data_IF_034834268789
#
_entry.id   IF_034834268789
#
_cell.length_a   1.000
_cell.length_b   1.000
_cell.length_c   1.000
_cell.angle_alpha   90.00
_cell.angle_beta   90.00
_cell.angle_gamma   90.00
#
_symmetry.space_group_name_H-M   'P 1'
#
loop_
_entity.id
_entity.type
_entity.pdbx_description
1 polymer ?
#
# COMPACT_ATOMS: atom_id res chain seq x y z
N UNK A 1 16.21 10.69 6.94
CA UNK A 1 17.10 10.08 5.24
C UNK A 1 16.30 10.41 4.30
N UNK A 2 16.18 11.26 3.97
CA UNK A 2 15.63 11.31 2.66
C UNK A 2 15.01 10.37 1.88
N UNK A 3 13.77 9.66 1.63
CA UNK A 3 13.46 9.06 0.85
C UNK A 3 12.97 9.97 -0.31
N UNK A 4 13.89 9.86 -1.40
CA UNK A 4 13.69 10.42 -2.88
C UNK A 4 12.93 9.22 -3.40
N UNK A 5 11.47 9.72 -3.39
CA UNK A 5 10.87 9.31 -4.35
C UNK A 5 11.10 9.90 -5.62
N UNK A 6 12.00 8.59 -6.16
CA UNK A 6 11.89 8.45 -7.47
C UNK A 6 10.87 8.56 -8.51
N UNK A 7 10.80 9.93 -8.66
CA UNK A 7 10.12 10.75 -9.67
C UNK A 7 9.82 9.68 -11.20
N UNK A 8 8.57 9.00 -11.36
CA UNK A 8 8.25 8.63 -11.88
C UNK A 8 8.05 9.12 -13.40
N UNK A 9 9.70 9.36 -13.66
CA UNK A 9 10.19 9.03 -15.51
C UNK A 9 11.59 8.69 -15.97
N UNK A 10 11.47 7.58 -16.37
CA UNK A 10 12.45 7.48 -16.54
C UNK A 10 12.45 5.85 -18.36
N UNK A 11 12.34 6.72 -19.04
CA UNK A 11 12.73 6.21 -20.22
C UNK A 11 12.21 4.47 -20.53
N UNK A 12 10.94 4.61 -21.69
CA UNK A 12 10.82 3.00 -22.60
C UNK A 12 11.58 2.09 -22.60
N UNK A 13 13.11 1.78 -22.14
CA UNK A 13 13.88 0.99 -22.52
C UNK A 13 14.55 0.58 -21.15
N UNK A 14 14.13 -0.56 -20.54
CA UNK A 14 14.58 -1.60 -19.97
C UNK A 14 14.04 -2.42 -19.40
N UNK A 15 14.92 -3.68 -19.41
CA UNK A 15 14.47 -4.92 -19.46
C UNK A 15 13.70 -5.92 -19.49
N UNK A 16 12.73 -6.09 -20.55
CA UNK A 16 11.89 -7.22 -21.49
C UNK A 16 12.64 -8.32 -20.93
N UNK A 17 12.20 -9.22 -21.12
CA UNK A 17 12.64 -11.21 -20.60
C UNK A 17 13.17 -10.88 -22.50
N UNK A 18 14.91 -11.83 -22.47
CA UNK A 18 15.06 -11.80 -23.65
C UNK A 18 14.52 -12.85 -24.50
N UNK A 19 14.54 -12.68 -25.95
CA UNK A 19 13.63 -13.56 -27.04
C UNK A 19 14.27 -14.94 -26.56
N UNK A 20 13.70 -15.79 -26.31
CA UNK A 20 14.00 -17.55 -25.92
C UNK A 20 14.49 -17.65 -24.34
N UNK A 21 13.96 -16.98 -23.80
CA UNK A 21 14.59 -17.02 -22.24
C UNK A 21 13.29 -16.95 -21.32
N UNK A 22 13.10 -17.95 -20.46
CA UNK A 22 12.08 -18.56 -20.24
C UNK A 22 12.38 -17.45 -18.42
N UNK A 23 10.94 -17.62 -17.94
CA UNK A 23 10.86 -16.28 -17.07
C UNK A 23 11.54 -16.54 -15.73
N UNK A 24 11.45 -18.22 -15.40
CA UNK A 24 12.17 -18.47 -14.11
C UNK A 24 13.57 -18.00 -13.92
N UNK A 25 14.30 -17.87 -15.52
CA UNK A 25 15.78 -17.74 -15.57
C UNK A 25 15.41 -16.12 -15.69
N UNK A 26 14.83 -15.29 -16.20
CA UNK A 26 14.72 -13.95 -16.26
C UNK A 26 14.45 -13.77 -14.48
N UNK A 27 13.63 -13.82 -13.94
CA UNK A 27 13.73 -14.07 -12.15
C UNK A 27 14.75 -14.12 -11.42
N UNK A 28 15.75 -15.21 -11.88
CA UNK A 28 16.65 -15.23 -11.56
C UNK A 28 18.18 -14.41 -11.51
N UNK A 29 18.29 -13.89 -12.94
CA UNK A 29 18.33 -12.82 -13.28
C UNK A 29 18.19 -11.31 -12.46
N UNK A 30 17.06 -11.31 -11.96
CA UNK A 30 16.10 -9.98 -11.51
C UNK A 30 17.24 -9.81 -9.44
N UNK A 31 16.75 -11.13 -9.44
CA UNK A 31 17.04 -11.29 -8.10
C UNK A 31 19.01 -11.41 -7.58
N UNK A 32 19.89 -11.52 -8.67
CA UNK A 32 20.97 -11.63 -8.80
C UNK A 32 21.45 -9.82 -9.24
N UNK A 33 21.04 -9.44 -10.07
CA UNK A 33 21.66 -7.86 -10.44
C UNK A 33 20.93 -7.24 -9.36
N UNK A 34 19.71 -7.17 -8.59
CA UNK A 34 19.34 -6.36 -7.47
C UNK A 34 19.76 -6.76 -5.99
N UNK A 35 20.69 -7.38 -6.36
CA UNK A 35 20.84 -8.45 -4.81
C UNK A 35 19.62 -8.78 -3.87
N UNK A 36 18.63 -8.87 -4.47
CA UNK A 36 17.71 -9.42 -3.48
C UNK A 36 17.54 -10.64 -2.80
N UNK A 37 17.07 -10.20 -1.14
CA UNK A 37 17.34 -11.89 -0.29
C UNK A 37 16.42 -12.60 -0.50
N UNK A 38 14.86 -12.38 -0.80
CA UNK A 38 13.78 -12.83 -0.82
C UNK A 38 12.77 -12.10 -2.19
N UNK A 39 12.48 -13.25 -2.64
CA UNK A 39 11.33 -12.36 -3.91
C UNK A 39 10.35 -13.62 -3.82
N UNK A 40 9.01 -12.75 -3.85
CA UNK A 40 7.95 -13.83 -3.63
C UNK A 40 7.31 -12.80 -5.11
N UNK A 41 6.78 -14.22 -6.23
CA UNK A 41 6.15 -13.98 -7.19
C UNK A 41 5.01 -14.47 -7.41
N UNK A 42 3.89 -14.02 -7.58
CA UNK A 42 2.52 -14.83 -7.76
C UNK A 42 1.72 -13.87 -8.74
N UNK A 43 1.16 -14.70 -9.81
CA UNK A 43 0.39 -14.26 -11.37
C UNK A 43 -1.05 -15.30 -11.37
N UNK A 44 -2.10 -14.28 -11.15
CA UNK A 44 -3.12 -15.19 -11.59
C UNK A 44 -4.41 -14.23 -12.65
N UNK A 45 -5.64 -14.93 -12.84
CA UNK A 45 -6.26 -14.85 -13.58
C UNK A 45 -8.02 -15.38 -13.19
N UNK A 46 -8.71 -14.22 -12.76
CA UNK A 46 -9.55 -14.35 -12.26
C UNK A 46 -9.50 -14.82 -10.82
N UNK A 47 -9.89 -15.98 -10.23
CA UNK A 47 -9.39 -16.37 -8.74
C UNK A 47 -8.34 -17.07 -8.37
N UNK A 48 -7.68 -17.78 -10.24
CA UNK A 48 -7.13 -18.91 -10.23
C UNK A 48 -5.63 -17.98 -10.48
N UNK A 49 -4.47 -19.23 -9.43
CA UNK A 49 -3.35 -19.06 -9.46
C UNK A 49 -3.10 -19.90 -10.57
N UNK A 50 -1.82 -18.93 -11.32
CA UNK A 50 -1.54 -19.70 -12.78
C UNK A 50 0.33 -19.65 -12.89
N UNK A 51 0.92 -18.67 -11.95
CA UNK A 51 2.68 -18.89 -11.70
C UNK A 51 2.60 -18.64 -10.04
N UNK A 52 3.52 -19.34 -9.20
CA UNK A 52 3.91 -18.78 -7.86
C UNK A 52 4.76 -19.12 -7.83
N UNK A 53 5.80 -18.13 -7.54
CA UNK A 53 7.47 -18.94 -7.05
C UNK A 53 7.78 -17.98 -5.92
N UNK A 54 8.81 -18.68 -5.22
CA UNK A 54 9.34 -18.24 -4.37
C UNK A 54 10.76 -18.21 -4.58
N UNK A 55 12.22 -17.31 -4.25
CA UNK A 55 13.55 -17.73 -4.39
C UNK A 55 14.20 -16.99 -3.34
N UNK A 56 15.25 -17.69 -3.33
CA UNK A 56 16.14 -16.82 -1.57
C UNK A 56 15.67 -17.11 -0.60
N UNK A 57 15.89 -16.37 0.67
CA UNK A 57 15.64 -16.29 2.16
C UNK A 57 15.28 -15.80 2.62
N UNK A 58 14.16 -15.52 3.72
CA UNK A 58 13.93 -14.83 4.46
C UNK A 58 14.47 -14.06 5.73
N UNK A 59 15.69 -14.66 6.27
CA UNK A 59 16.26 -13.49 6.80
C UNK A 59 17.68 -14.49 6.51
N UNK A 60 18.95 -14.03 5.88
CA UNK A 60 20.03 -14.20 5.60
C UNK A 60 20.85 -15.21 7.06
N UNK A 61 20.40 -14.51 8.03
CA UNK A 61 21.25 -15.04 9.57
C UNK A 61 20.90 -16.82 9.77
N UNK A 62 19.49 -17.18 9.45
CA UNK A 62 18.53 -18.11 9.96
C UNK A 62 19.03 -19.14 8.67
N UNK A 63 18.83 -18.49 7.55
CA UNK A 63 19.26 -18.95 6.23
C UNK A 63 17.71 -19.91 5.85
N UNK A 64 16.78 -19.56 6.57
CA UNK A 64 15.45 -20.14 6.11
C UNK A 64 15.04 -20.12 5.03
N UNK A 65 14.63 -20.89 4.06
CA UNK A 65 14.11 -20.79 2.81
C UNK A 65 12.54 -19.89 2.57
N UNK A 66 12.79 -18.84 1.92
CA UNK A 66 11.32 -18.43 1.33
C UNK A 66 10.18 -19.38 0.88
N UNK A 67 8.61 -19.11 1.64
CA UNK A 67 7.66 -20.11 1.41
C UNK A 67 6.56 -19.33 1.53
N UNK A 68 5.24 -19.85 1.08
CA UNK A 68 4.14 -19.26 0.85
C UNK A 68 3.77 -18.66 2.61
N UNK A 69 3.90 -19.38 3.35
CA UNK A 69 3.71 -18.76 4.90
C UNK A 69 4.19 -17.74 5.72
N UNK A 70 5.51 -17.35 4.52
CA UNK A 70 6.79 -15.86 5.12
C UNK A 70 5.44 -14.36 4.95
N UNK A 71 5.47 -13.58 5.47
CA UNK A 71 4.61 -12.27 5.71
C UNK A 71 6.05 -10.92 5.24
N UNK A 72 5.43 -10.45 4.26
CA UNK A 72 6.52 -9.29 3.89
C UNK A 72 6.12 -8.27 4.78
N UNK A 73 6.29 -7.12 5.00
CA UNK A 73 6.16 -5.73 5.26
C UNK A 73 5.86 -5.11 3.99
N UNK A 74 4.50 -4.68 3.76
CA UNK A 74 3.82 -4.29 2.55
C UNK A 74 4.18 -2.68 2.08
N UNK A 75 4.71 -1.90 2.90
CA UNK A 75 4.73 -0.38 2.25
C UNK A 75 3.24 -0.23 2.12
N UNK A 76 3.46 1.23 1.28
CA UNK A 76 2.70 1.64 0.54
C UNK A 76 1.11 1.01 0.13
N UNK A 77 1.53 -0.43 -0.40
CA UNK A 77 0.38 -1.14 -0.68
C UNK A 77 -0.75 -1.25 0.34
N UNK A 78 -0.18 -0.88 1.75
CA UNK A 78 -1.25 -1.19 2.98
C UNK A 78 -2.36 0.15 2.57
N UNK A 79 -1.61 1.09 1.85
CA UNK A 79 -3.12 2.20 1.30
C UNK A 79 -4.22 1.68 0.70
N UNK A 80 -3.84 0.71 -0.30
CA UNK A 80 -5.25 -0.04 -0.49
C UNK A 80 -6.06 -1.05 0.63
N UNK A 81 -5.88 -0.83 1.09
CA UNK A 81 -6.44 -1.88 2.14
C UNK A 81 -6.68 -0.76 3.28
N UNK A 82 -6.79 -0.01 3.71
CA UNK A 82 -6.80 1.29 4.41
C UNK A 82 -7.94 1.98 3.33
N UNK A 83 -8.07 1.70 2.47
CA UNK A 83 -8.75 3.05 1.14
C UNK A 83 -9.82 2.11 1.04
N UNK A 84 -9.94 0.57 1.37
CA UNK A 84 -10.61 -0.52 1.01
C UNK A 84 -11.85 -0.40 2.75
N UNK A 85 -11.19 -0.26 3.52
CA UNK A 85 -11.51 -0.10 4.91
C UNK A 85 -13.00 1.17 5.14
N UNK A 86 -12.14 2.53 4.62
CA UNK A 86 -12.92 3.52 4.12
C UNK A 86 -14.60 3.47 3.48
N UNK A 87 -14.04 2.92 2.15
CA UNK A 87 -14.74 2.70 1.15
C UNK A 87 -15.91 1.60 1.17
N UNK A 88 -15.88 0.71 2.49
CA UNK A 88 -16.86 -0.09 3.23
C UNK A 88 -18.18 0.89 3.70
N UNK A 89 -17.40 1.85 4.59
CA UNK A 89 -18.17 2.43 5.03
C UNK A 89 -18.71 3.64 4.37
N UNK A 90 -18.28 4.00 3.20
CA UNK A 90 -18.45 4.40 1.99
C UNK A 90 -20.30 4.05 1.56
N UNK A 91 -20.12 2.58 1.27
CA UNK A 91 -20.99 2.23 0.55
C UNK A 91 -22.17 1.85 1.58
N UNK A 92 -21.86 2.03 2.79
CA UNK A 92 -22.71 1.95 4.14
C UNK A 92 -23.65 2.87 4.28
N UNK A 93 -23.54 4.39 3.71
CA UNK A 93 -24.21 5.30 3.68
C UNK A 93 -23.98 6.28 4.55
N UNK A 94 -22.58 6.16 5.15
CA UNK A 94 -21.81 6.97 6.43
C UNK A 94 -21.43 8.05 6.35
N UNK A 95 -20.98 8.46 4.53
CA UNK A 95 -20.71 9.81 4.43
C UNK A 95 -20.21 9.63 2.73
N UNK A 96 -20.18 10.95 2.28
CA UNK A 96 -20.23 11.05 0.76
C UNK A 96 -18.66 11.01 0.80
N UNK A 97 -18.12 10.86 -0.82
CA UNK A 97 -16.53 10.75 -0.80
C UNK A 97 -15.94 12.99 -0.99
N UNK A 98 -16.70 14.10 -0.85
CA UNK A 98 -16.89 15.35 -0.71
C UNK A 98 -17.24 15.98 0.48
N UNK A 99 -17.63 14.84 1.56
CA UNK A 99 -17.85 15.31 2.81
C UNK A 99 -16.67 16.04 3.61
N UNK A 100 -16.93 17.00 4.46
CA UNK A 100 -15.20 17.67 5.15
C UNK A 100 -15.26 16.30 5.92
N UNK A 101 -13.82 16.15 6.27
CA UNK A 101 -13.48 15.17 7.13
C UNK A 101 -13.41 15.54 9.07
N UNK A 102 -13.09 17.36 8.95
CA UNK A 102 -13.71 17.63 10.27
C UNK A 102 -14.91 17.04 10.58
N UNK A 103 -16.40 17.26 9.94
CA UNK A 103 -17.12 16.24 10.39
C UNK A 103 -17.45 15.32 11.19
N UNK A 104 -16.19 14.56 10.98
CA UNK A 104 -16.04 13.04 11.47
C UNK A 104 -14.82 13.02 12.23
N UNK A 105 -13.81 14.02 12.25
CA UNK A 105 -12.93 13.45 12.67
C UNK A 105 -12.87 13.75 14.71
N UNK A 106 -12.42 13.62 15.62
CA UNK A 106 -12.41 13.69 17.02
C UNK A 106 -11.56 15.09 17.28
N UNK A 107 -11.16 15.50 16.54
CA UNK A 107 -10.10 16.66 16.27
C UNK A 107 -10.06 17.56 15.12
N UNK A 108 -10.11 18.98 14.69
CA UNK A 108 -10.53 19.22 13.49
C UNK A 108 -8.96 19.70 12.58
N UNK A 109 -8.97 19.59 11.56
CA UNK A 109 -7.48 20.10 11.11
C UNK A 109 -8.00 21.03 10.00
N UNK A 110 -6.76 22.07 10.14
CA UNK A 110 -7.17 23.19 9.66
C UNK A 110 -5.73 23.27 8.92
N UNK A 111 -5.65 23.68 7.24
CA UNK A 111 -4.59 23.69 6.59
C UNK A 111 -4.19 25.49 6.57
N UNK A 112 -3.09 25.53 6.80
CA UNK A 112 -2.42 27.21 7.42
C UNK A 112 -2.95 27.67 6.12
N UNK A 113 -3.06 29.11 6.41
CA UNK A 113 -3.73 29.65 5.15
C UNK A 113 -4.82 29.68 4.03
N UNK A 114 -5.59 28.67 4.25
CA UNK A 114 -6.12 27.89 3.43
C UNK A 114 -7.81 27.79 4.15
N UNK A 115 -8.97 28.19 3.86
CA UNK A 115 -10.23 27.97 3.98
C UNK A 115 -11.20 27.01 3.62
N UNK A 116 -10.34 26.27 2.54
CA UNK A 116 -10.94 25.26 1.79
C UNK A 116 -11.22 24.10 2.52
N UNK A 117 -12.32 23.44 3.32
CA UNK A 117 -12.09 21.91 3.81
C UNK A 117 -11.69 21.19 3.34
N UNK A 118 -10.71 19.99 3.80
CA UNK A 118 -10.17 18.82 3.31
C UNK A 118 -11.73 17.67 3.30
N UNK A 119 -11.45 16.96 2.26
CA UNK A 119 -12.48 15.94 1.70
C UNK A 119 -12.04 14.61 1.76
N UNK A 120 -12.71 13.34 2.28
CA UNK A 120 -12.59 12.10 1.94
C UNK A 120 -11.84 11.69 0.15
N UNK A 121 -12.37 12.91 -0.57
CA UNK A 121 -11.98 12.19 -1.75
C UNK A 121 -10.07 13.24 -1.70
N UNK A 122 -9.87 14.10 -0.71
CA UNK A 122 -8.57 15.31 -1.34
C UNK A 122 -7.60 13.78 -0.52
N UNK A 123 -8.18 13.29 0.64
CA UNK A 123 -7.24 12.56 1.11
C UNK A 123 -6.71 11.25 0.53
N UNK A 124 -7.73 10.47 -0.39
CA UNK A 124 -7.94 9.46 -1.18
C UNK A 124 -6.97 9.66 -2.67
N UNK A 125 -6.75 11.13 -3.00
CA UNK A 125 -6.66 11.17 -3.90
C UNK A 125 -5.28 12.06 -3.96
N UNK A 126 -4.52 12.12 -2.81
CA UNK A 126 -3.57 13.14 -2.04
C UNK A 126 -3.56 14.48 -2.73
N UNK A 127 -4.84 15.18 -2.35
CA UNK A 127 -4.81 16.69 -2.83
C UNK A 127 -5.27 17.48 -1.58
N UNK A 128 -4.99 16.68 -0.34
CA UNK A 128 -5.58 17.53 0.95
C UNK A 128 -4.50 18.73 1.34
N UNK A 129 -3.55 18.71 0.92
CA UNK A 129 -2.25 19.68 1.32
C UNK A 129 -1.38 19.18 2.33
N UNK A 130 -1.93 18.15 3.32
CA UNK A 130 -1.22 17.47 4.23
C UNK A 130 0.09 16.85 3.77
N UNK A 131 0.92 17.27 4.42
CA UNK A 131 2.58 17.22 4.32
C UNK A 131 3.25 15.90 4.79
N UNK A 132 4.28 15.41 4.55
CA UNK A 132 4.73 14.32 5.42
C UNK A 132 6.36 14.96 6.06
N UNK A 133 6.49 15.60 7.04
CA UNK A 133 6.96 16.31 8.15
C UNK A 133 8.11 15.66 8.98
N UNK A 134 9.63 16.36 9.58
CA UNK A 134 10.41 15.62 9.91
C UNK A 134 9.93 15.03 11.36
N UNK A 135 8.87 14.84 12.04
CA UNK A 135 8.57 14.28 13.15
C UNK A 135 8.06 13.02 13.12
N UNK A 136 7.98 12.71 11.70
CA UNK A 136 8.41 11.10 11.08
C UNK A 136 9.22 10.05 11.48
N UNK A 137 10.66 10.78 10.83
CA UNK A 137 12.06 10.10 11.19
C UNK A 137 12.18 9.68 12.08
N UNK A 138 11.04 10.14 13.52
CA UNK A 138 11.53 9.88 14.81
C UNK A 138 10.14 8.71 15.22
N UNK A 139 9.43 8.43 13.99
CA UNK A 139 8.19 7.46 14.87
C UNK A 139 8.94 5.90 14.65
N UNK A 140 9.94 5.89 14.24
CA UNK A 140 10.09 4.15 13.51
C UNK A 140 10.23 3.31 15.22
N UNK A 141 9.71 2.39 15.24
CA UNK A 141 9.82 1.58 16.76
C UNK A 141 10.63 0.11 16.27
N UNK A 142 11.74 0.15 16.78
CA UNK A 142 12.36 -1.49 16.25
C UNK A 142 12.32 -2.52 16.76
N UNK A 143 11.78 -4.00 16.51
CA UNK A 143 11.59 -4.84 17.09
C UNK A 143 10.15 -4.91 18.40
N UNK A 144 9.13 -3.87 18.24
CA UNK A 144 7.71 -3.79 18.95
C UNK A 144 6.81 -2.64 18.04
N UNK A 145 5.84 -2.80 18.38
CA UNK A 145 4.72 -1.99 17.92
C UNK A 145 4.79 -0.47 18.47
N UNK A 146 4.25 0.49 17.72
CA UNK A 146 4.34 2.12 18.34
C UNK A 146 3.38 1.48 19.54
N UNK A 147 4.12 2.42 20.83
CA UNK A 147 2.87 2.50 21.80
C UNK A 147 2.24 3.87 21.75
N UNK A 148 2.26 4.08 20.97
CA UNK A 148 1.00 5.96 21.26
C UNK A 148 -0.04 5.18 19.83
N UNK A 149 -1.38 5.71 20.69
CA UNK A 149 -2.39 5.37 19.64
C UNK A 149 -2.57 6.28 18.49
N UNK A 150 -2.69 5.73 17.32
CA UNK A 150 -2.93 6.87 16.22
C UNK A 150 -3.53 8.15 16.02
N UNK A 151 -5.04 8.19 16.91
CA UNK A 151 -5.62 9.03 16.84
C UNK A 151 -4.80 10.19 17.48
N UNK A 152 -4.19 10.01 18.55
CA UNK A 152 -3.35 11.10 19.30
C UNK A 152 -2.17 11.25 18.88
N UNK A 153 -1.06 10.39 18.10
CA UNK A 153 -0.34 10.79 17.50
C UNK A 153 -1.21 12.01 16.11
N UNK A 154 -2.18 11.62 15.58
CA UNK A 154 -2.03 12.54 14.38
C UNK A 154 -2.93 13.48 15.11
N UNK A 155 -3.67 13.86 16.35
CA UNK A 155 -3.94 15.18 16.95
C UNK A 155 -2.72 15.68 17.07
N UNK A 156 -1.78 15.38 17.55
CA UNK A 156 -0.47 16.13 17.94
C UNK A 156 -0.11 16.58 16.71
N UNK A 157 0.51 15.78 15.72
CA UNK A 157 1.21 16.35 14.47
C UNK A 157 0.18 17.48 13.79
N UNK A 158 -1.20 17.57 13.59
CA UNK A 158 -2.23 18.39 12.85
C UNK A 158 -2.57 19.34 13.43
N UNK A 159 -2.64 19.87 14.66
CA UNK A 159 -3.56 20.65 15.53
C UNK A 159 -2.53 21.34 16.12
N UNK A 160 -2.56 22.68 15.91
CA UNK A 160 -1.58 23.70 16.51
C UNK A 160 -1.32 23.66 17.61
N UNK A 161 -2.16 22.91 18.68
CA UNK A 161 -1.66 22.96 20.21
C UNK A 161 -0.95 21.51 20.09
N UNK A 162 -0.60 20.82 19.26
CA UNK A 162 -0.20 19.25 19.11
C UNK A 162 1.58 19.29 19.28
N UNK A 163 1.85 18.22 19.77
CA UNK A 163 3.56 18.44 20.02
C UNK A 163 4.32 17.95 18.64
N UNK A 164 3.93 17.52 17.55
CA UNK A 164 4.52 17.48 16.42
C UNK A 164 4.35 18.54 15.47
N UNK A 165 3.39 19.73 16.26
CA UNK A 165 3.02 20.84 15.32
C UNK A 165 3.73 21.82 14.77
N UNK A 166 3.92 21.75 13.30
CA UNK A 166 4.39 22.80 12.13
C UNK A 166 4.05 22.76 11.16
N UNK A 167 3.21 24.15 11.30
CA UNK A 167 2.93 24.91 9.88
C UNK A 167 3.04 24.99 8.45
N UNK A 168 4.65 24.53 8.55
CA UNK A 168 5.15 24.69 7.30
C UNK A 168 5.77 23.94 6.95
N UNK A 169 5.71 22.50 7.56
CA UNK A 169 6.89 21.05 7.69
C UNK A 169 5.34 20.08 7.38
N UNK A 170 4.25 20.23 8.23
CA UNK A 170 3.14 19.28 8.25
C UNK A 170 1.66 19.85 7.01
N UNK A 171 2.27 20.88 6.45
CA UNK A 171 1.23 21.27 5.52
C UNK A 171 2.30 21.88 4.50
N UNK A 172 1.79 21.64 2.72
CA UNK A 172 2.02 22.27 1.69
C UNK A 172 1.34 23.41 1.73
N UNK A 173 2.20 24.40 0.51
CA UNK A 173 1.55 26.00 0.85
C UNK A 173 0.26 25.86 -0.83
N UNK A 174 -0.30 25.40 -0.46
CA UNK A 174 -1.63 25.19 -1.87
C UNK A 174 -3.03 24.81 -1.11
N UNK A 175 -3.81 25.40 -1.98
CA UNK A 175 -5.18 25.10 -1.87
C UNK A 175 -5.47 23.59 -2.19
N UNK A 176 -6.47 22.87 -0.60
CA UNK A 176 -6.89 21.93 -0.54
C UNK A 176 -7.37 21.28 -2.38
N UNK A 177 -7.51 20.53 -2.80
CA UNK A 177 -8.21 19.84 -4.13
C UNK A 177 -6.93 20.89 -5.33
N UNK A 178 -6.50 21.28 -4.83
CA UNK A 178 -5.55 22.37 -6.32
C UNK A 178 -4.13 21.60 -7.11
N UNK A 179 -3.87 20.75 -6.01
CA UNK A 179 -2.65 20.16 -6.49
C UNK A 179 -2.14 18.63 -5.83
N UNK A 180 -1.65 17.80 -6.11
CA UNK A 180 -1.70 16.66 -5.35
C UNK A 180 0.03 16.66 -5.28
N UNK A 181 0.05 15.89 -4.09
CA UNK A 181 1.84 15.89 -3.34
C UNK A 181 1.02 14.36 -2.33
N UNK A 182 1.65 13.16 -2.09
CA UNK A 182 1.75 12.29 -2.01
C UNK A 182 1.70 12.37 -0.41
N UNK A 183 1.07 11.93 0.72
CA UNK A 183 0.99 12.24 2.08
C UNK A 183 0.72 10.78 2.51
N UNK A 184 1.67 9.97 3.80
CA UNK A 184 1.66 9.29 4.68
C UNK A 184 0.79 9.69 5.50
N UNK A 185 0.98 11.04 5.79
CA UNK A 185 -0.04 11.10 7.39
C UNK A 185 -1.48 11.34 6.57
N UNK A 186 -1.95 12.28 5.32
CA UNK A 186 -3.16 11.90 5.18
C UNK A 186 -4.02 10.20 4.58
N UNK A 187 -2.99 9.56 4.25
CA UNK A 187 -3.35 8.32 4.80
C UNK A 187 -3.63 7.30 5.73
N UNK A 188 -2.56 7.85 6.58
CA UNK A 188 -2.81 7.53 8.23
C UNK A 188 -4.42 8.15 9.21
N UNK A 189 -4.33 9.21 8.46
CA UNK A 189 -5.67 9.92 8.88
C UNK A 189 -7.00 8.96 8.29
N UNK A 190 -7.16 8.63 7.30
CA UNK A 190 -8.15 8.12 6.58
C UNK A 190 -8.45 6.82 7.96
N UNK A 191 -7.49 5.50 8.40
CA UNK A 191 -7.80 5.21 9.24
C UNK A 191 -8.11 5.66 10.51
N UNK A 192 -8.10 6.89 10.94
CA UNK A 192 -8.85 7.68 12.24
C UNK A 192 -9.91 7.63 11.72
N UNK A 193 -10.12 8.19 10.93
CA UNK A 193 -12.18 8.24 9.90
C UNK A 193 -12.32 7.13 10.14
N UNK A 194 -11.81 6.02 9.75
CA UNK A 194 -12.71 4.63 9.96
C UNK A 194 -12.60 4.17 11.48
N UNK A 195 -12.02 4.69 11.93
CA UNK A 195 -12.19 4.17 13.75
C UNK A 195 -13.50 5.02 14.51
N UNK A 196 -13.50 6.28 13.64
CA UNK A 196 -13.81 7.54 14.17
C UNK A 196 -15.71 7.10 13.96
N UNK A 197 -15.73 6.89 12.74
CA UNK A 197 -17.14 6.40 12.08
C UNK A 197 -17.54 5.24 12.44
N UNK A 198 -17.30 3.82 12.37
CA UNK A 198 -16.87 2.64 13.09
C UNK A 198 -17.04 2.15 14.34
N UNK A 199 -16.76 3.10 15.16
CA UNK A 199 -16.73 2.88 16.84
C UNK A 199 -15.51 1.50 17.07
N UNK A 200 -15.17 1.05 15.98
CA UNK A 200 -13.59 -0.16 16.42
C UNK A 200 -11.80 0.97 15.84
N UNK A 201 -11.48 -0.12 16.85
CA UNK A 201 -10.26 0.14 16.49
C UNK A 201 -9.79 -0.56 14.82
N UNK A 202 -8.64 0.32 14.25
CA UNK A 202 -8.78 -0.02 12.91
C UNK A 202 -8.22 -0.91 12.37
N UNK A 203 -7.08 -2.12 13.30
CA UNK A 203 -6.60 -3.29 12.67
C UNK A 203 -7.94 -4.69 12.79
N UNK A 204 -8.66 -4.06 13.87
CA UNK A 204 -9.69 -5.19 13.97
C UNK A 204 -10.74 -4.65 13.41
N UNK A 205 -11.12 -3.79 13.00
CA UNK A 205 -11.94 -3.32 12.05
C UNK A 205 -11.60 -3.84 10.20
N UNK A 206 -10.29 -4.06 10.16
CA UNK A 206 -9.58 -4.55 8.71
C UNK A 206 -9.70 -6.40 8.94
N UNK A 207 -9.74 -6.56 10.64
CA UNK A 207 -9.47 -8.20 10.44
C UNK A 207 -11.00 -8.85 10.35
N UNK A 208 -12.23 -7.97 10.98
CA UNK A 208 -13.35 -8.78 10.55
C UNK A 208 -14.02 -8.53 9.30
N UNK A 209 -13.88 -7.42 8.61
CA UNK A 209 -14.55 -6.83 7.24
C UNK A 209 -13.73 -7.12 6.61
N UNK A 210 -12.25 -7.12 6.34
CA UNK A 210 -11.96 -7.84 5.14
C UNK A 210 -10.33 -8.80 4.82
N UNK A 211 -9.99 -9.02 5.72
CA UNK A 211 -9.25 -10.54 5.91
C UNK A 211 -9.82 -11.97 5.98
N UNK A 212 -10.58 -12.00 7.84
CA UNK A 212 -11.28 -13.15 8.19
C UNK A 212 -12.36 -13.69 7.12
N UNK A 213 -13.12 -12.44 6.08
CA UNK A 213 -14.03 -12.86 4.92
C UNK A 213 -13.27 -13.25 3.99
N UNK A 214 -12.45 -12.42 3.49
CA UNK A 214 -11.28 -12.69 2.71
C UNK A 214 -10.38 -14.46 3.00
N UNK A 215 -10.23 -15.07 4.07
CA UNK A 215 -9.91 -15.72 4.70
C UNK A 215 -8.09 -15.29 4.43
N UNK A 216 -7.54 -14.09 4.78
CA UNK A 216 -6.30 -13.76 5.19
C UNK A 216 -5.68 -14.02 6.44
N UNK A 217 -5.35 -15.16 6.76
CA UNK A 217 -5.39 -15.62 8.11
C UNK A 217 -3.42 -15.32 8.24
N UNK A 218 -2.64 -14.60 6.96
CA UNK A 218 -1.50 -14.13 7.59
C UNK A 218 -1.09 -12.79 6.98
N UNK A 219 -2.07 -12.08 7.19
CA UNK A 219 -2.35 -10.89 7.39
C UNK A 219 -2.36 -9.99 8.97
N UNK A 220 -1.40 -9.11 8.92
CA UNK A 220 -1.55 -8.64 10.01
C UNK A 220 -0.75 -6.78 10.31
N UNK A 221 -1.41 -6.17 11.18
CA UNK A 221 -1.53 -4.53 11.02
C UNK A 221 0.03 -4.48 12.15
N UNK A 222 0.12 -5.40 13.44
CA UNK A 222 0.70 -5.10 14.33
C UNK A 222 1.94 -6.61 14.28
N UNK A 223 3.11 -6.19 14.13
CA UNK A 223 3.99 -6.78 14.29
C UNK A 223 4.13 -7.79 15.73
N UNK A 224 3.75 -7.80 16.82
CA UNK A 224 3.43 -8.54 17.88
C UNK A 224 2.20 -9.34 17.83
N UNK A 225 1.66 -9.19 16.49
CA UNK A 225 0.66 -10.46 16.06
C UNK A 225 1.48 -11.49 15.20
N UNK A 226 2.29 -11.22 14.65
CA UNK A 226 3.03 -12.05 13.82
C UNK A 226 3.79 -13.12 14.50
N UNK A 227 3.63 -14.52 13.72
CA UNK A 227 4.44 -15.43 13.99
C UNK A 227 5.93 -15.26 13.45
N UNK A 228 6.72 -15.49 14.97
CA UNK A 228 8.10 -15.32 14.32
C UNK A 228 8.82 -15.92 13.06
N UNK A 229 8.46 -17.21 12.95
CA UNK A 229 9.16 -17.57 12.50
C UNK A 229 8.50 -17.60 10.53
N UNK A 230 7.20 -16.82 10.78
CA UNK A 230 6.83 -16.52 9.19
C UNK A 230 7.32 -14.92 8.59
N UNK A 231 7.94 -14.40 9.60
CA UNK A 231 8.57 -13.06 9.40
C UNK A 231 9.88 -12.83 8.37
N UNK A 232 9.75 -12.11 7.20
CA UNK A 232 10.66 -11.14 6.36
C UNK A 232 11.71 -10.28 6.70
N UNK A 233 12.85 -10.70 7.16
CA UNK A 233 13.71 -9.51 7.52
C UNK A 233 14.24 -8.74 6.40
N UNK A 234 13.77 -7.41 6.56
CA UNK A 234 14.24 -6.55 5.53
C UNK A 234 15.50 -6.40 5.57
N UNK A 235 15.87 -5.70 4.32
CA UNK A 235 17.84 -5.33 4.04
C UNK A 235 17.69 -4.25 3.15
N UNK A 236 19.03 -3.34 3.28
CA UNK A 236 19.48 -2.57 2.27
C UNK A 236 20.47 -3.03 2.28
N UNK A 237 20.90 -3.49 0.61
CA UNK A 237 21.93 -4.21 0.07
C UNK A 237 22.08 -5.19 0.72
N UNK A 238 23.32 -5.62 1.53
CA UNK A 238 23.76 -6.45 2.29
C UNK A 238 23.36 -6.30 3.96
N UNK A 239 23.16 -5.24 4.58
CA UNK A 239 22.68 -4.80 5.99
C UNK A 239 21.14 -5.32 5.96
N UNK A 240 21.11 -6.10 7.14
CA UNK A 240 19.99 -6.33 7.56
C UNK A 240 19.37 -5.46 8.53
N UNK A 241 18.05 -5.49 8.72
CA UNK A 241 17.59 -4.05 9.21
C UNK A 241 16.39 -5.14 10.40
N UNK A 242 16.49 -4.55 11.52
CA UNK A 242 15.31 -5.24 12.39
C UNK A 242 13.93 -5.01 12.12
N UNK A 243 13.15 -5.87 12.51
CA UNK A 243 11.56 -5.80 12.24
C UNK A 243 11.33 -3.99 12.48
N UNK A 244 10.44 -3.97 12.74
CA UNK A 244 9.92 -2.19 12.52
C UNK A 244 8.66 -1.80 12.49
N UNK A 245 8.05 -0.84 13.12
CA UNK A 245 6.91 -0.11 12.97
C UNK A 245 6.68 0.89 13.27
N UNK A 246 5.77 1.53 12.77
CA UNK A 246 5.46 3.30 12.78
C UNK A 246 4.04 3.40 12.86
N UNK A 247 4.36 4.67 13.81
CA UNK A 247 2.54 5.34 14.45
C UNK A 247 1.80 5.26 13.68
N UNK A 248 2.11 5.90 12.51
CA UNK A 248 1.42 6.41 11.39
C UNK A 248 1.10 4.82 10.77
N UNK A 249 1.12 3.78 11.07
CA UNK A 249 1.19 2.47 10.18
C UNK A 249 0.20 2.33 9.34
N UNK A 250 -1.17 2.68 8.81
CA UNK A 250 -2.39 2.33 8.32
C UNK A 250 -1.91 2.83 6.86
N UNK A 251 -0.40 3.52 6.73
CA UNK A 251 -0.24 4.27 5.44
C UNK A 251 1.20 2.89 4.94
N UNK A 252 1.62 2.00 5.83
CA UNK A 252 2.52 1.55 5.62
C UNK A 252 2.72 0.26 6.24
N UNK A 253 2.43 -0.23 7.33
CA UNK A 253 2.56 -1.15 8.23
C UNK A 253 2.19 -2.69 7.76
N UNK A 254 1.23 -2.51 7.14
CA UNK A 254 0.69 -4.37 6.67
C UNK A 254 1.52 -5.20 6.20
N UNK A 255 1.68 -6.52 7.37
CA UNK A 255 2.80 -7.36 6.98
C UNK A 255 1.35 -8.69 6.64
N UNK A 256 1.74 -8.71 5.06
CA UNK A 256 1.04 -10.46 4.65
C UNK A 256 1.75 -11.22 3.82
N UNK A 257 1.15 -12.56 3.61
CA UNK A 257 1.82 -13.40 2.29
C UNK A 257 1.35 -12.24 1.16
N UNK A 258 2.20 -13.33 0.26
CA UNK A 258 1.67 -13.04 -1.17
C UNK A 258 0.05 -13.92 -1.48
N UNK A 259 0.24 -15.07 -0.77
CA UNK A 259 -1.28 -15.62 -1.43
C UNK A 259 -2.29 -15.23 -0.47
N UNK A 260 -2.28 -14.27 0.53
CA UNK A 260 -3.07 -13.84 0.88
C UNK A 260 -3.60 -12.29 0.25
N UNK A 261 -2.57 -11.29 -0.09
CA UNK A 261 -2.65 -10.44 -0.57
C UNK A 261 -3.09 -10.48 -2.54
N UNK A 262 -2.91 -11.75 -2.81
CA UNK A 262 -3.59 -12.34 -3.96
C UNK A 262 -5.02 -12.43 -4.04
N UNK A 263 -5.83 -13.18 -2.77
CA UNK A 263 -7.63 -12.64 -2.55
C UNK A 263 -7.91 -11.54 -2.65
N UNK A 264 -7.44 -10.62 -1.93
CA UNK A 264 -7.45 -9.40 -1.69
C UNK A 264 -7.51 -8.86 -3.28
N UNK A 265 -6.06 -8.62 -4.03
CA UNK A 265 -5.94 -8.20 -5.24
C UNK A 265 -7.11 -9.14 -6.45
N UNK A 266 -7.40 -9.75 -6.24
CA UNK A 266 -8.05 -11.45 -7.03
C UNK A 266 -9.56 -10.40 -6.96
N UNK A 267 -9.79 -10.39 -5.39
CA UNK A 267 -11.39 -9.65 -5.82
C UNK A 267 -11.77 -8.64 -6.28
N UNK A 268 -10.79 -7.26 -6.31
CA UNK A 268 -10.71 -5.97 -6.89
C UNK A 268 -10.51 -6.57 -8.22
N UNK A 269 -9.87 -7.43 -9.09
CA UNK A 269 -10.12 -8.22 -10.49
C UNK A 269 -11.24 -8.74 -10.77
N UNK A 270 -12.42 -8.96 -9.78
CA UNK A 270 -13.61 -9.16 -9.64
C UNK A 270 -14.73 -8.90 -9.75
N UNK A 271 -14.42 -7.31 -9.31
CA UNK A 271 -15.67 -6.69 -9.53
C UNK A 271 -15.85 -6.65 -7.26
N UNK A 272 -15.27 -6.63 -6.91
CA UNK A 272 -15.51 -6.71 -5.03
C UNK A 272 -15.47 -8.02 -4.95
N UNK A 273 -15.68 -8.97 -5.33
CA UNK A 273 -15.87 -10.49 -5.37
C UNK A 273 -14.38 -12.05 -5.24
N UNK A 274 -14.29 -12.41 -3.96
CA UNK A 274 -13.39 -13.36 -4.18
C UNK A 274 -14.27 -14.88 -3.79
N UNK A 275 -14.06 -15.97 -4.79
CA UNK A 275 -14.86 -17.11 -4.28
C UNK A 275 -16.17 -17.09 -3.29
N UNK A 276 -17.17 -16.08 -4.13
CA UNK A 276 -18.09 -16.34 -3.33
C UNK A 276 -18.27 -14.85 -2.32
N UNK A 277 -17.28 -14.76 -1.83
CA UNK A 277 -17.25 -13.73 -0.44
C UNK A 277 -17.10 -11.95 -1.01
N UNK A 278 -18.24 -11.18 -1.05
CA UNK A 278 -17.96 -9.87 -1.22
C UNK A 278 -17.49 -9.40 -0.88
N UNK A 279 -16.32 -8.06 -0.87
CA UNK A 279 -15.97 -7.18 0.09
C UNK A 279 -16.09 -5.79 -0.18
N UNK A 280 -16.93 -5.61 -1.45
CA UNK A 280 -17.08 -4.23 -2.11
C UNK A 280 -18.15 -4.99 -3.03
N UNK A 281 -19.07 -3.74 -3.40
CA UNK A 281 -19.63 -3.33 -4.72
C UNK A 281 -18.98 -3.26 -5.79
N UNK A 282 -19.37 -3.65 -6.96
CA UNK A 282 -18.60 -3.80 -8.14
C UNK A 282 -18.44 -2.03 -8.27
N UNK A 283 -19.61 -1.05 -8.33
CA UNK A 283 -20.13 -0.01 -8.46
C UNK A 283 -18.46 1.21 -7.45
N UNK A 284 -18.29 0.76 -6.13
CA UNK A 284 -17.15 0.78 -5.54
C UNK A 284 -15.76 0.72 -5.97
N UNK A 285 -15.83 -0.90 -6.28
CA UNK A 285 -14.27 -1.13 -7.09
C UNK A 285 -14.48 -0.20 -8.39
N UNK A 286 -15.16 0.32 -9.23
CA UNK A 286 -15.34 1.25 -10.54
C UNK A 286 -14.98 2.06 -10.03
N UNK A 287 -15.59 3.20 -8.60
CA UNK A 287 -14.94 4.17 -8.47
C UNK A 287 -13.45 4.44 -7.66
N UNK A 288 -13.40 3.40 -6.99
CA UNK A 288 -11.81 3.60 -6.88
C UNK A 288 -10.74 3.40 -7.83
N UNK A 289 -10.59 2.53 -9.18
CA UNK A 289 -9.95 1.94 -9.83
C UNK A 289 -10.75 3.17 -10.98
N UNK A 290 -10.64 4.10 -10.89
CA UNK A 290 -11.33 5.66 -11.83
C UNK A 290 -10.27 6.97 -12.03
N UNK A 291 -9.27 7.40 -12.75
CA UNK A 291 -9.51 8.76 -12.40
C UNK A 291 -10.03 9.57 -11.91
N UNK A 292 -9.76 9.68 -11.15
CA UNK A 292 -10.31 10.97 -9.76
C UNK A 292 -9.96 12.25 -10.14
N UNK A 293 -8.69 12.79 -10.45
CA UNK A 293 -8.25 13.94 -11.25
C UNK A 293 -7.81 14.40 -11.88
N UNK A 294 -8.15 13.70 -12.90
CA UNK A 294 -7.44 13.71 -14.62
C UNK A 294 -6.84 14.70 -14.99
N UNK A 295 -7.09 16.64 -14.34
CA UNK A 295 -6.47 17.75 -14.99
C UNK A 295 -5.32 18.27 -13.73
N UNK A 296 -5.15 17.45 -13.05
CA UNK A 296 -4.39 17.03 -12.21
C UNK A 296 -3.03 15.92 -12.33
N UNK A 297 -3.76 15.09 -11.95
CA UNK A 297 -2.58 13.80 -12.19
C UNK A 297 -3.98 12.41 -13.15
N UNK A 298 -3.65 12.30 -14.23
CA UNK A 298 -4.40 11.21 -14.68
C UNK A 298 -4.19 9.76 -14.60
N UNK A 299 -3.15 9.73 -13.99
CA UNK A 299 -2.85 8.28 -13.04
C UNK A 299 -4.04 8.14 -12.08
N UNK A 300 -4.58 9.14 -11.14
CA UNK A 300 -4.68 8.77 -9.88
C UNK A 300 -6.34 8.50 -9.32
N UNK A 301 -6.92 7.28 -9.01
CA UNK A 301 -7.69 6.89 -8.44
C UNK A 301 -8.00 6.82 -6.67
N UNK A 302 -8.45 6.08 -6.34
CA UNK A 302 -8.75 6.13 -4.69
C UNK A 302 -7.93 5.69 -3.67
N UNK A 303 -6.61 6.09 -3.29
CA UNK A 303 -5.24 5.42 -3.22
C UNK A 303 -5.01 4.03 -4.27
N UNK A 304 -5.63 4.29 -5.53
CA UNK A 304 -5.14 3.35 -6.53
C UNK A 304 -4.28 3.90 -7.55
N UNK A 305 -3.37 3.37 -8.37
CA UNK A 305 -2.71 4.32 -9.37
C UNK A 305 -2.93 3.42 -10.87
N UNK A 306 -2.67 3.83 -11.69
CA UNK A 306 -1.89 3.31 -13.15
C UNK A 306 -0.74 3.19 -13.27
N UNK A 307 -0.12 1.93 -12.50
CA UNK A 307 0.82 1.60 -13.13
C UNK A 307 1.48 1.17 -14.48
N UNK A 308 0.58 0.97 -15.36
CA UNK A 308 1.12 0.71 -16.58
C UNK A 308 -0.43 0.82 -17.48
N UNK A 309 0.05 2.18 -18.45
CA UNK A 309 -1.43 2.76 -19.13
C UNK A 309 -1.73 1.80 -19.77
N UNK A 310 -0.46 1.72 -21.01
CA UNK A 310 -0.80 0.53 -21.78
C UNK A 310 -1.25 -0.64 -21.98
N UNK A 311 -1.34 -0.81 -20.54
CA UNK A 311 -1.63 -2.31 -20.43
C UNK A 311 -3.14 -2.73 -19.10
N UNK A 312 -3.65 -1.23 -18.92
CA UNK A 312 -4.98 -0.74 -17.97
C UNK A 312 -4.38 -0.97 -16.17
N UNK A 313 -3.04 -1.36 -16.05
CA UNK A 313 -2.40 -1.87 -14.49
C UNK A 313 -3.01 -0.85 -13.62
N UNK A 314 -3.96 -1.31 -13.15
CA UNK A 314 -4.56 -0.79 -11.84
C UNK A 314 -3.57 -1.17 -10.91
N UNK A 315 -3.21 -0.32 -9.47
CA UNK A 315 -2.09 -1.06 -8.63
C UNK A 315 -1.56 0.20 -7.55
N UNK A 316 -0.54 -0.62 -7.30
CA UNK A 316 0.22 0.53 -6.09
C UNK A 316 1.32 -0.36 -6.18
N UNK A 317 2.53 0.42 -5.52
CA UNK A 317 4.07 0.11 -5.17
C UNK A 317 4.02 0.23 -3.88
N UNK A 318 5.40 0.01 -2.99
CA UNK A 318 5.48 0.33 -1.54
C UNK A 318 6.84 -0.04 -1.51
N UNK A 319 7.43 1.21 -1.13
CA UNK A 319 8.96 1.23 -0.67
C UNK A 319 8.95 1.64 0.77
N UNK A 320 9.94 0.85 1.67
CA UNK A 320 10.02 1.39 3.23
C UNK A 320 11.89 0.99 3.41
N UNK A 321 11.94 0.93 4.64
CA UNK A 321 13.18 0.60 5.09
C UNK A 321 13.71 -0.83 4.74
N UNK A 322 14.67 -1.30 3.41
CA UNK A 322 14.82 -2.51 3.58
C UNK A 322 13.80 -3.30 2.58
N UNK A 323 12.60 -2.74 1.87
CA UNK A 323 11.42 -3.37 1.41
C UNK A 323 10.91 -2.49 -0.05
N UNK A 324 10.66 -3.35 -0.66
CA UNK A 324 10.19 -2.84 -2.35
C UNK A 324 9.48 -3.72 -2.52
N UNK A 325 8.05 -3.29 -2.67
CA UNK A 325 7.13 -4.52 -2.83
C UNK A 325 6.11 -3.69 -4.06
N UNK A 326 5.77 -4.65 -4.97
CA UNK A 326 4.63 -4.10 -6.06
C UNK A 326 3.20 -4.70 -6.25
N UNK A 327 1.95 -4.85 -6.16
CA UNK A 327 1.01 -5.46 -7.24
C UNK A 327 0.57 -4.65 -8.35
N UNK A 328 -0.36 -5.01 -9.01
CA UNK A 328 -1.62 -4.55 -10.13
C UNK A 328 -2.14 -5.62 -10.78
N UNK A 329 -3.11 -5.40 -10.90
CA UNK A 329 -4.50 -5.75 -11.78
C UNK A 329 -5.15 -5.31 -12.59
N UNK A 330 -5.45 -5.76 -13.95
CA UNK A 330 -6.02 -5.30 -15.43
C UNK A 330 -7.71 -5.98 -14.69
N UNK A 331 -8.19 -4.57 -14.67
CA UNK A 331 -9.89 -5.10 -14.13
C UNK A 331 -10.76 -5.84 -15.53
N UNK A 332 -10.23 -5.68 -16.89
CA UNK A 332 -10.99 -5.91 -17.60
C UNK A 332 -10.36 -7.35 -18.48
N UNK A 333 -9.23 -7.51 -18.15
CA UNK A 333 -8.18 -8.84 -18.55
C UNK A 333 -8.32 -10.34 -17.25
N UNK A 334 -8.60 -9.13 -16.31
CA UNK A 334 -8.60 -10.17 -14.67
C UNK A 334 -7.46 -11.05 -14.28
N UNK A 335 -6.20 -9.95 -15.35
CA UNK A 335 -4.62 -10.86 -14.63
C UNK A 335 -4.31 -9.68 -13.78
N UNK A 336 -3.87 -10.29 -12.81
CA UNK A 336 -2.74 -9.59 -11.65
C UNK A 336 -1.39 -9.72 -10.90
N UNK A 337 -1.04 -9.24 -10.44
CA UNK A 337 0.94 -9.47 -10.10
C UNK A 337 0.73 -9.00 -8.55
N UNK A 338 1.67 -9.54 -7.67
CA UNK A 338 1.71 -9.53 -6.85
C UNK A 338 3.54 -10.19 -6.91
N UNK A 339 4.17 -9.26 -6.57
CA UNK A 339 5.62 -9.32 -6.56
C UNK A 339 6.37 -8.30 -5.42
N UNK A 340 6.72 -9.17 -4.13
CA UNK A 340 7.10 -8.64 -2.82
C UNK A 340 8.98 -9.09 -2.90
N UNK A 341 9.31 -8.00 -2.21
CA UNK A 341 11.31 -8.63 -1.92
C UNK A 341 10.75 -7.64 -0.31
N UNK A 342 12.53 -8.08 -0.16
CA UNK A 342 12.68 -7.71 1.16
C UNK A 342 14.58 -7.08 1.11
N UNK A 343 14.25 -6.25 -0.04
CA UNK A 343 15.51 -5.50 -0.84
C UNK A 343 15.05 -3.55 -0.66
N UNK A 344 15.26 -2.89 0.24
CA UNK A 344 14.79 -1.46 -0.01
C UNK A 344 15.40 -1.00 -1.31
N UNK A 345 16.34 -1.66 -2.35
CA UNK A 345 16.49 -0.49 -3.18
C UNK A 345 16.13 -1.54 -4.72
N UNK A 346 15.16 -2.54 -4.53
CA UNK A 346 14.89 -3.01 -5.80
C UNK A 346 13.87 -2.34 -6.85
N UNK A 347 13.91 -2.03 -8.15
CA UNK A 347 13.59 -1.59 -8.75
C UNK A 347 12.88 -2.66 -9.37
N UNK A 348 11.10 -2.64 -9.45
CA UNK A 348 10.20 -3.63 -9.48
C UNK A 348 9.05 -3.56 -10.87
N UNK A 349 9.41 -2.31 -11.60
CA UNK A 349 8.14 -1.45 -12.74
C UNK A 349 8.53 -2.37 -13.68
N UNK A 350 10.02 -2.73 -14.26
CA UNK A 350 10.06 -3.98 -15.59
C UNK A 350 9.43 -5.37 -15.31
N UNK A 351 9.76 -5.62 -13.71
CA UNK A 351 9.45 -7.03 -13.22
C UNK A 351 7.66 -7.10 -13.11
N UNK A 352 6.99 -6.36 -12.60
CA UNK A 352 5.87 -6.02 -12.78
C UNK A 352 5.20 -6.17 -14.22
N UNK A 353 6.17 -5.19 -15.50
CA UNK A 353 5.28 -5.32 -17.01
C UNK A 353 5.96 -6.79 -17.31
N UNK A 354 6.81 -7.57 -17.25
CA UNK A 354 7.29 -8.52 -17.74
C UNK A 354 6.54 -9.69 -17.24
N UNK A 355 6.27 -9.68 -16.02
CA UNK A 355 5.42 -10.66 -14.84
C UNK A 355 3.79 -10.30 -15.48
N UNK A 356 3.41 -9.47 -16.08
CA UNK A 356 2.04 -9.33 -16.94
C UNK A 356 1.79 -9.58 -17.66
N UNK A 357 2.50 -9.63 -18.75
CA UNK A 357 3.20 -10.44 -20.33
C UNK A 357 2.94 -11.42 -19.95
N UNK A 358 3.74 -12.41 -19.09
CA UNK A 358 3.64 -13.87 -18.82
C UNK A 358 2.72 -14.03 -18.79
N UNK A 359 1.82 -13.85 -17.55
CA UNK A 359 0.35 -13.75 -17.03
C UNK A 359 -0.47 -13.94 -18.17
N UNK A 360 -0.69 -12.96 -19.15
CA UNK A 360 -1.50 -13.02 -20.41
C UNK A 360 -1.00 -14.24 -21.18
N UNK A 361 -0.26 -15.04 -21.12
CA UNK A 361 -0.06 -16.18 -21.88
C UNK A 361 -0.02 -17.53 -21.60
N UNK A 362 -0.26 -17.61 -20.03
CA UNK A 362 -0.74 -18.82 -19.11
C UNK A 362 -2.59 -18.46 -19.05
#
# INVERSE_FOLDING_TARGET
MFLVIASCRRSDNADSIAPGQDFDSYLAEQVTGQNIPALSVLMFKGSEIKYEKYLGVADKTTNVPLSDAHVFLLASISKTVTATALMQLFEQGKFSLDDKINDYLPFAVKIPGHATPVSFRMLLTHTSAIADGKALDDQYYYNRDSPVPLADFLKDYLTPAGKYYNAKDNFYDFEPGTMQEYSNEGSALIAVLVESISGMDFPTYCKQNIFAPLGMNNTYWKLADVPVKNLVRPYDGNQAIDHYTFTDYPNGGLRTSVRDMFRFLSAYGNEGIFNGTQILKAATVHEMLKQQIPSIDPTTGLHWFIMNSSRNIWGHDGGEQGVATIMGVNPDTKVGVLIFTNQGNADLDNLLTAAYDHAEKL
#
